data_IF_649748738582
#
_entry.id   IF_649748738582
#
_cell.length_a   1.000
_cell.length_b   1.000
_cell.length_c   1.000
_cell.angle_alpha   90.00
_cell.angle_beta   90.00
_cell.angle_gamma   90.00
#
_symmetry.space_group_name_H-M   'P 1'
#
loop_
_entity.id
_entity.type
_entity.pdbx_description
1 polymer ?
#
# COMPACT_ATOMS: atom_id res chain seq x y z
N UNK A 1 27.89 -33.93 59.92
CA UNK A 1 28.27 -34.34 58.81
C UNK A 1 27.28 -34.54 57.94
N UNK A 2 26.84 -33.32 57.04
CA UNK A 2 26.75 -33.12 55.63
C UNK A 2 25.95 -34.41 54.72
N UNK A 3 25.26 -34.04 53.68
CA UNK A 3 24.67 -32.72 53.05
C UNK A 3 23.33 -32.63 52.66
N UNK A 4 23.10 -31.35 52.62
CA UNK A 4 22.14 -30.37 51.87
C UNK A 4 22.19 -30.86 50.23
N UNK A 5 21.52 -31.02 49.44
CA UNK A 5 21.53 -30.93 48.24
C UNK A 5 20.23 -29.93 47.51
N UNK A 6 20.92 -29.03 47.15
CA UNK A 6 20.09 -27.93 46.42
C UNK A 6 19.76 -28.07 45.16
N UNK A 7 18.44 -27.83 44.79
CA UNK A 7 17.95 -27.92 43.27
C UNK A 7 18.47 -26.37 42.90
N UNK A 8 18.74 -26.82 41.80
CA UNK A 8 19.05 -25.21 41.15
C UNK A 8 17.66 -25.03 40.16
N UNK A 9 17.73 -23.38 40.80
CA UNK A 9 16.77 -22.67 39.56
C UNK A 9 17.62 -23.16 38.26
N UNK A 10 16.56 -22.27 37.30
CA UNK A 10 16.56 -22.00 35.91
C UNK A 10 16.55 -22.96 34.95
N UNK A 11 15.26 -23.20 34.38
CA UNK A 11 15.41 -22.98 32.64
C UNK A 11 13.50 -22.84 32.68
N UNK A 12 12.97 -21.61 31.76
CA UNK A 12 11.58 -22.14 30.95
C UNK A 12 11.59 -23.17 30.23
N UNK A 13 10.91 -23.68 30.84
CA UNK A 13 9.60 -24.78 29.50
C UNK A 13 8.56 -24.70 30.48
N UNK A 14 7.75 -23.94 29.88
CA UNK A 14 5.98 -24.37 29.91
C UNK A 14 5.88 -25.72 29.46
N UNK A 15 5.63 -26.27 30.57
CA UNK A 15 4.75 -27.80 30.47
C UNK A 15 3.17 -27.20 29.56
N UNK A 16 2.90 -27.37 28.36
CA UNK A 16 2.10 -27.92 27.54
C UNK A 16 1.40 -29.02 28.07
N UNK A 17 0.04 -28.75 28.89
CA UNK A 17 -0.86 -29.90 29.09
C UNK A 17 -1.63 -30.31 27.80
N UNK A 18 -1.54 -31.43 27.56
CA UNK A 18 -2.76 -31.90 26.07
C UNK A 18 -4.07 -32.20 26.91
N UNK A 19 -5.11 -31.41 26.51
CA UNK A 19 -6.49 -31.51 26.46
C UNK A 19 -7.13 -32.67 25.20
N UNK A 20 -7.37 -33.75 26.10
CA UNK A 20 -8.39 -34.61 25.14
C UNK A 20 -8.99 -34.36 24.38
N UNK A 21 -9.17 -34.76 23.25
CA UNK A 21 -10.01 -34.61 22.32
C UNK A 21 -11.33 -34.20 22.34
N UNK A 22 -12.20 -33.78 21.11
CA UNK A 22 -13.15 -33.25 20.97
C UNK A 22 -14.23 -33.55 19.32
N UNK A 23 -14.41 -35.05 19.41
CA UNK A 23 -14.75 -35.72 18.04
C UNK A 23 -16.13 -35.06 18.37
N UNK A 24 -16.77 -34.81 16.82
CA UNK A 24 -17.64 -35.29 15.62
C UNK A 24 -18.90 -34.16 16.13
N UNK A 25 -19.28 -33.49 14.78
CA UNK A 25 -20.72 -33.51 13.88
C UNK A 25 -21.85 -33.55 14.68
N UNK A 26 -22.89 -32.32 14.68
CA UNK A 26 -23.79 -32.35 14.36
C UNK A 26 -24.45 -30.73 14.41
N UNK A 27 -24.98 -30.08 13.64
CA UNK A 27 -26.27 -30.24 12.70
C UNK A 27 -26.53 -29.20 11.68
N UNK A 28 -27.28 -29.11 10.82
CA UNK A 28 -27.66 -28.37 9.70
C UNK A 28 -28.91 -27.86 10.79
N UNK A 29 -29.09 -26.27 10.99
CA UNK A 29 -30.34 -26.02 11.15
C UNK A 29 -30.59 -24.40 9.99
N UNK A 30 -31.19 -24.86 8.94
CA UNK A 30 -31.40 -23.88 8.11
C UNK A 30 -32.57 -23.47 8.65
N UNK A 31 -33.07 -22.51 9.29
CA UNK A 31 -34.63 -21.93 9.81
C UNK A 31 -34.66 -20.57 8.85
N UNK A 32 -35.32 -21.02 7.57
CA UNK A 32 -36.21 -19.95 6.39
C UNK A 32 -37.36 -19.00 7.65
N UNK A 33 -36.81 -17.66 7.94
CA UNK A 33 -37.90 -17.13 7.70
C UNK A 33 -38.49 -16.42 6.87
N UNK A 34 -39.71 -16.96 7.01
CA UNK A 34 -40.77 -17.29 5.82
C UNK A 34 -41.41 -15.23 6.12
N UNK A 35 -41.42 -14.49 4.86
CA UNK A 35 -41.84 -13.27 4.77
C UNK A 35 -43.57 -13.11 5.05
N UNK A 36 -43.52 -12.27 5.13
CA UNK A 36 -45.17 -12.02 5.09
C UNK A 36 -45.53 -10.83 5.85
N UNK A 37 -45.47 -9.48 5.47
CA UNK A 37 -46.31 -8.38 6.04
C UNK A 37 -47.29 -7.96 7.13
N UNK A 38 -47.18 -6.74 7.21
CA UNK A 38 -48.25 -5.45 7.64
C UNK A 38 -47.45 -4.50 7.68
N UNK A 39 -48.28 -3.67 6.55
CA UNK A 39 -48.62 -2.18 6.40
C UNK A 39 -49.44 -1.64 7.97
N UNK A 40 -48.70 -1.12 8.62
CA UNK A 40 -49.66 0.20 9.04
C UNK A 40 -49.00 1.43 8.98
N UNK A 41 -49.73 1.91 8.06
CA UNK A 41 -49.43 4.01 8.04
C UNK A 41 -50.86 4.52 8.73
N UNK A 42 -50.47 5.79 8.78
CA UNK A 42 -51.43 6.66 9.62
C UNK A 42 -51.02 7.47 10.47
N UNK A 43 -49.54 8.04 10.28
CA UNK A 43 -49.73 9.89 10.84
C UNK A 43 -51.28 9.89 12.25
N UNK A 44 -50.52 10.54 13.03
CA UNK A 44 -50.81 11.17 14.18
C UNK A 44 -50.17 12.00 14.95
N UNK A 45 -49.97 13.37 14.51
CA UNK A 45 -49.34 13.97 15.49
C UNK A 45 -48.19 14.96 14.57
N UNK A 46 -48.29 15.98 13.92
CA UNK A 46 -47.81 17.11 14.11
C UNK A 46 -48.07 18.32 15.51
N UNK A 47 -47.91 19.03 15.93
CA UNK A 47 -48.20 19.92 17.14
C UNK A 47 -46.94 19.21 18.51
N UNK A 48 -45.93 19.74 18.71
CA UNK A 48 -46.14 21.48 19.17
C UNK A 48 -44.55 21.46 18.70
N UNK A 49 -44.31 22.47 18.02
CA UNK A 49 -43.18 23.46 17.54
C UNK A 49 -43.74 24.84 18.24
N UNK A 50 -43.34 25.00 19.04
CA UNK A 50 -43.75 26.07 20.44
C UNK A 50 -43.49 26.26 21.38
N UNK A 51 -42.67 27.19 21.97
CA UNK A 51 -41.87 27.26 24.06
C UNK A 51 -40.89 25.86 24.08
N UNK A 52 -39.63 26.10 23.50
CA UNK A 52 -38.75 26.29 24.19
C UNK A 52 -37.88 27.65 23.92
N UNK A 53 -38.12 28.87 24.49
CA UNK A 53 -37.33 29.87 24.77
C UNK A 53 -35.37 29.46 24.92
N UNK A 54 -35.14 29.84 23.91
CA UNK A 54 -33.59 30.02 24.40
C UNK A 54 -33.06 31.37 24.42
N UNK A 55 -32.89 32.26 24.87
CA UNK A 55 -32.41 33.41 25.22
C UNK A 55 -31.09 34.16 23.96
N UNK A 56 -32.21 35.05 23.54
CA UNK A 56 -31.15 35.92 22.44
C UNK A 56 -30.72 37.07 23.71
N UNK A 57 -29.64 36.67 24.16
CA UNK A 57 -28.54 37.56 24.65
C UNK A 57 -27.24 37.21 24.98
N UNK A 58 -26.31 37.56 24.71
CA UNK A 58 -26.14 39.38 24.62
C UNK A 58 -24.97 39.72 23.39
N UNK A 59 -25.25 40.20 22.54
CA UNK A 59 -24.49 41.31 21.53
C UNK A 59 -23.60 42.25 22.33
N UNK A 60 -22.66 42.01 23.26
CA UNK A 60 -22.00 43.51 24.02
C UNK A 60 -20.88 43.72 22.94
N UNK A 61 -21.74 44.90 22.27
CA UNK A 61 -20.94 45.96 21.47
C UNK A 61 -19.70 46.59 22.36
N UNK A 62 -18.52 45.92 22.47
CA UNK A 62 -17.49 46.26 22.75
C UNK A 62 -16.47 46.72 21.44
N UNK A 63 -16.56 48.04 21.80
CA UNK A 63 -16.28 49.02 20.90
C UNK A 63 -14.81 49.03 21.20
N UNK A 64 -13.83 48.09 20.64
CA UNK A 64 -12.27 47.84 20.43
C UNK A 64 -11.74 48.99 19.88
N UNK A 65 -11.90 50.02 20.85
CA UNK A 65 -10.54 50.78 20.65
C UNK A 65 -9.49 50.73 19.28
N UNK A 66 -9.52 51.50 18.29
CA UNK A 66 -8.66 51.06 17.01
C UNK A 66 -7.07 51.20 17.58
N UNK A 67 -6.78 49.99 18.16
CA UNK A 67 -5.19 50.15 18.59
C UNK A 67 -4.25 49.94 17.22
N UNK A 68 -3.88 51.13 16.88
CA UNK A 68 -2.93 51.71 15.80
C UNK A 68 -2.29 50.50 15.91
N UNK A 69 -1.69 49.39 14.52
CA UNK A 69 -1.46 48.18 14.92
C UNK A 69 0.43 49.36 14.54
N UNK A 70 0.84 49.56 15.69
CA UNK A 70 2.24 49.49 15.41
C UNK A 70 2.92 48.80 14.61
N UNK A 71 3.07 48.99 13.27
CA UNK A 71 4.15 47.65 12.50
C UNK A 71 5.23 47.82 13.06
N UNK A 72 5.52 46.69 13.42
CA UNK A 72 6.77 46.35 13.97
C UNK A 72 8.21 46.76 12.96
N UNK A 73 8.82 47.85 13.42
CA UNK A 73 10.13 48.17 12.35
C UNK A 73 10.67 47.57 11.92
N UNK A 74 10.60 47.47 10.51
CA UNK A 74 11.46 46.10 9.49
C UNK A 74 12.54 46.81 9.82
N UNK A 75 13.11 46.58 11.23
CA UNK A 75 14.66 46.65 11.57
C UNK A 75 15.09 45.54 10.55
N UNK A 76 16.04 46.08 9.08
CA UNK A 76 16.64 45.16 8.08
C UNK A 76 17.32 44.31 8.42
N UNK A 77 17.09 43.24 8.62
CA UNK A 77 18.20 41.91 9.47
C UNK A 77 19.48 42.53 8.66
N UNK A 78 20.55 42.47 9.07
CA UNK A 78 21.58 42.98 8.79
C UNK A 78 22.33 41.86 7.61
N UNK A 79 22.64 42.13 6.51
CA UNK A 79 23.28 41.65 5.69
C UNK A 79 24.36 40.70 6.18
N UNK A 80 23.78 39.12 6.07
CA UNK A 80 24.95 37.81 6.12
C UNK A 80 25.71 38.56 5.45
N UNK A 81 27.01 38.25 5.60
CA UNK A 81 27.71 37.78 4.53
C UNK A 81 27.60 36.77 3.27
N UNK A 82 27.92 36.57 2.18
CA UNK A 82 27.69 35.50 1.70
C UNK A 82 28.55 34.72 2.08
N UNK A 83 27.86 33.21 2.40
CA UNK A 83 28.45 31.94 2.77
C UNK A 83 29.08 31.60 1.57
N UNK A 84 30.90 30.92 1.31
CA UNK A 84 31.12 30.47 0.67
C UNK A 84 30.33 29.10 -0.18
N UNK A 85 30.52 29.58 -1.19
CA UNK A 85 29.92 28.02 -2.26
C UNK A 85 30.37 27.07 -1.88
N UNK A 86 29.70 26.04 -2.07
CA UNK A 86 30.11 24.55 -1.76
C UNK A 86 30.60 24.39 -2.25
N UNK A 87 32.08 24.10 -2.74
CA UNK A 87 33.04 22.92 -3.79
C UNK A 87 31.98 21.96 -3.96
N UNK A 88 31.75 21.53 -4.94
CA UNK A 88 31.64 20.66 -5.86
C UNK A 88 32.38 19.94 -5.63
N UNK A 89 32.66 18.46 -5.46
CA UNK A 89 33.29 17.80 -5.41
C UNK A 89 33.20 17.12 -7.03
N UNK A 90 34.61 17.28 -7.40
CA UNK A 90 35.25 17.51 -8.87
C UNK A 90 34.83 15.48 -9.08
N UNK A 91 33.83 15.47 -10.07
CA UNK A 91 33.18 14.12 -10.60
C UNK A 91 34.23 13.71 -11.12
N UNK A 92 34.37 12.23 -10.63
CA UNK A 92 35.67 11.08 -11.04
C UNK A 92 35.58 11.05 -12.78
N UNK A 93 36.31 11.29 -13.19
CA UNK A 93 37.08 11.15 -14.64
C UNK A 93 35.87 9.46 -14.90
N UNK A 94 35.59 9.53 -15.91
CA UNK A 94 34.88 7.83 -16.00
C UNK A 94 36.42 7.71 -16.92
N UNK A 95 37.07 6.94 -16.11
CA UNK A 95 38.46 5.71 -16.60
C UNK A 95 37.77 5.25 -17.74
N UNK A 96 39.11 5.27 -18.85
CA UNK A 96 39.55 4.56 -19.54
C UNK A 96 39.14 2.86 -19.61
N UNK A 97 38.06 2.94 -20.68
CA UNK A 97 36.85 1.56 -20.81
C UNK A 97 38.34 1.21 -21.93
N UNK A 98 39.13 0.80 -21.75
CA UNK A 98 40.41 -0.20 -22.55
C UNK A 98 39.14 -1.30 -23.55
N UNK A 99 39.63 -1.38 -24.79
CA UNK A 99 38.87 -1.77 -25.57
C UNK A 99 38.94 -3.60 -25.13
N UNK A 100 37.61 -4.25 -24.94
CA UNK A 100 37.61 -5.54 -24.63
C UNK A 100 38.17 -5.99 -26.01
N UNK A 101 39.24 -7.76 -25.65
CA UNK A 101 39.78 -8.55 -26.63
C UNK A 101 38.71 -8.99 -27.45
N UNK A 102 38.68 -8.75 -28.85
CA UNK A 102 38.02 -9.05 -30.21
C UNK A 102 37.95 -11.16 -29.73
N UNK A 103 37.10 -11.61 -29.04
CA UNK A 103 37.14 -12.82 -29.42
C UNK A 103 37.44 -13.54 -30.57
N UNK A 104 38.10 -14.77 -30.95
CA UNK A 104 37.79 -15.18 -32.30
C UNK A 104 36.99 -15.64 -32.92
N UNK A 105 36.60 -15.03 -34.22
CA UNK A 105 35.28 -15.54 -34.82
C UNK A 105 35.73 -17.24 -35.12
N UNK A 106 34.72 -18.13 -35.14
CA UNK A 106 34.37 -19.64 -35.58
C UNK A 106 34.42 -19.20 -36.88
N UNK A 107 36.28 -19.90 -37.47
CA UNK A 107 35.98 -20.27 -38.87
C UNK A 107 34.35 -21.03 -39.44
N UNK A 108 34.19 -20.84 -40.99
CA UNK A 108 33.28 -21.88 -41.14
C UNK A 108 33.84 -23.05 -41.74
N UNK A 109 33.32 -24.10 -41.44
CA UNK A 109 34.04 -25.02 -41.81
C UNK A 109 33.23 -25.34 -43.14
N UNK A 110 33.85 -25.48 -44.69
CA UNK A 110 32.85 -25.76 -45.71
C UNK A 110 32.54 -27.16 -46.29
N UNK A 111 31.34 -27.00 -47.08
CA UNK A 111 30.42 -28.32 -47.28
C UNK A 111 31.25 -28.88 -47.86
N UNK A 112 31.27 -30.40 -48.69
CA UNK A 112 31.43 -31.43 -49.06
C UNK A 112 30.35 -31.04 -51.04
N UNK A 113 31.40 -31.28 -51.91
CA UNK A 113 30.87 -31.07 -53.18
C UNK A 113 29.99 -31.51 -53.50
N UNK A 114 28.82 -31.06 -54.93
CA UNK A 114 27.59 -31.73 -55.13
C UNK A 114 28.12 -32.00 -56.24
N UNK A 115 27.18 -33.28 -56.91
CA UNK A 115 26.96 -33.69 -58.39
C UNK A 115 25.41 -34.24 -58.01
N UNK A 116 24.78 -34.10 -59.14
CA UNK A 116 24.54 -33.82 -60.54
C UNK A 116 23.05 -33.60 -61.27
N UNK A 117 22.70 -33.16 -62.41
CA UNK A 117 21.77 -32.09 -62.71
C UNK A 117 20.36 -32.18 -62.86
N UNK A 118 18.90 -31.35 -62.74
CA UNK A 118 18.33 -31.03 -63.39
C UNK A 118 17.05 -31.89 -64.01
N UNK A 119 15.80 -31.74 -63.45
CA UNK A 119 14.85 -31.32 -64.50
C UNK A 119 14.07 -30.08 -64.13
N UNK A 120 13.80 -29.06 -65.07
CA UNK A 120 13.55 -28.08 -64.90
C UNK A 120 12.07 -28.03 -64.47
N UNK A 121 10.91 -27.12 -64.05
CA UNK A 121 10.08 -26.72 -62.91
C UNK A 121 8.74 -26.83 -62.78
N UNK A 122 7.87 -27.68 -62.53
CA UNK A 122 6.57 -28.09 -61.92
C UNK A 122 6.34 -26.58 -61.07
N UNK A 123 5.62 -25.05 -61.34
CA UNK A 123 5.10 -24.35 -60.86
C UNK A 123 3.80 -24.70 -59.67
N UNK A 124 5.15 -25.01 -58.40
CA UNK A 124 3.93 -25.06 -56.58
C UNK A 124 3.10 -24.11 -56.55
N UNK A 125 1.73 -23.94 -56.41
CA UNK A 125 1.35 -23.22 -55.96
C UNK A 125 1.72 -22.34 -54.59
N UNK A 126 1.65 -20.44 -54.63
CA UNK A 126 2.29 -19.84 -53.64
C UNK A 126 2.17 -20.67 -52.28
N UNK A 127 2.67 -20.81 -51.58
CA UNK A 127 2.34 -20.55 -50.22
C UNK A 127 1.50 -19.68 -49.55
N UNK A 128 -0.02 -19.29 -49.66
CA UNK A 128 -0.24 -18.38 -48.85
C UNK A 128 0.39 -18.08 -47.45
N UNK A 129 0.98 -17.03 -47.39
CA UNK A 129 1.71 -16.02 -45.81
C UNK A 129 0.73 -16.90 -45.22
N UNK A 130 0.84 -17.70 -44.35
CA UNK A 130 0.31 -17.50 -42.62
C UNK A 130 0.55 -16.01 -42.20
N UNK A 131 -0.71 -14.98 -42.06
CA UNK A 131 -0.87 -14.05 -41.49
C UNK A 131 0.00 -14.40 -40.12
N UNK A 132 1.00 -13.62 -39.43
CA UNK A 132 2.03 -13.33 -38.39
C UNK A 132 0.78 -13.58 -37.37
N UNK A 133 0.44 -14.36 -36.59
CA UNK A 133 -0.45 -14.29 -35.55
C UNK A 133 -0.41 -12.97 -35.35
N UNK A 134 -0.99 -12.04 -35.13
CA UNK A 134 -1.06 -10.85 -34.43
C UNK A 134 -1.07 -11.11 -32.56
N UNK A 135 -0.05 -10.44 -32.20
CA UNK A 135 -0.23 -10.39 -30.88
C UNK A 135 -1.41 -10.63 -30.13
N UNK A 136 -2.12 -12.00 -29.71
CA UNK A 136 -3.79 -12.02 -29.03
C UNK A 136 -2.72 -11.17 -27.67
N UNK A 137 -3.74 -9.71 -27.67
CA UNK A 137 -3.26 -9.10 -26.50
C UNK A 137 -3.97 -10.19 -25.68
N UNK A 138 -3.16 -10.86 -24.25
CA UNK A 138 -3.52 -11.43 -23.29
C UNK A 138 -4.80 -10.82 -22.83
N UNK A 139 -5.95 -11.09 -22.25
CA UNK A 139 -7.00 -10.30 -21.79
C UNK A 139 -6.61 -10.57 -20.32
N UNK A 140 -5.44 -10.16 -19.93
CA UNK A 140 -5.00 -9.48 -18.79
C UNK A 140 -3.69 -8.60 -19.17
N UNK A 141 -4.42 -7.73 -19.80
CA UNK A 141 -3.98 -5.93 -20.28
C UNK A 141 -3.65 -5.95 -18.60
N UNK A 142 -2.58 -5.81 -18.15
CA UNK A 142 -2.04 -5.06 -16.69
C UNK A 142 -2.52 -3.72 -16.56
N UNK A 143 -3.77 -3.52 -15.88
CA UNK A 143 -3.88 -2.16 -15.45
C UNK A 143 -2.75 -1.14 -15.58
N UNK A 144 -2.85 0.01 -16.20
CA UNK A 144 -1.84 0.57 -16.01
C UNK A 144 -1.07 1.77 -15.26
N UNK A 145 -0.08 2.55 -15.10
CA UNK A 145 0.10 3.25 -13.90
C UNK A 145 -1.27 4.13 -13.59
N UNK A 146 -1.68 4.86 -14.77
CA UNK A 146 -2.20 5.82 -14.47
C UNK A 146 -4.05 5.29 -13.71
N UNK A 147 -4.31 4.11 -14.05
CA UNK A 147 -4.69 3.63 -13.20
C UNK A 147 -4.39 3.00 -11.47
N UNK A 148 -3.82 2.22 -11.21
CA UNK A 148 -2.59 2.08 -10.04
C UNK A 148 -3.12 3.42 -9.15
N UNK A 149 -2.19 4.46 -10.00
CA UNK A 149 -2.47 6.48 -9.24
C UNK A 149 -4.25 6.75 -9.00
N UNK A 150 -4.99 6.30 -9.74
CA UNK A 150 -6.45 6.91 -9.83
C UNK A 150 -6.56 6.43 -8.34
N UNK A 151 -6.20 4.60 -8.54
CA UNK A 151 -6.44 3.66 -7.42
C UNK A 151 -6.01 4.31 -5.66
N UNK A 152 -4.61 4.43 -5.70
CA UNK A 152 -3.75 5.08 -4.31
C UNK A 152 -4.82 6.50 -3.69
N UNK A 153 -5.12 7.51 -5.12
CA UNK A 153 -5.92 8.59 -4.54
C UNK A 153 -7.03 8.20 -3.83
N UNK A 154 -7.63 7.60 -4.23
CA UNK A 154 -9.09 7.19 -3.70
C UNK A 154 -8.57 6.35 -2.46
N UNK A 155 -7.53 5.61 -1.84
CA UNK A 155 -6.86 5.06 -0.54
C UNK A 155 -6.13 5.95 -0.09
N UNK A 156 -5.77 7.21 -0.31
CA UNK A 156 -5.58 8.33 0.66
C UNK A 156 -6.75 8.98 1.05
N UNK A 157 -7.48 9.21 0.28
CA UNK A 157 -8.67 9.69 0.44
C UNK A 157 -9.66 9.17 1.97
N UNK A 158 -9.87 8.13 1.69
CA UNK A 158 -10.58 7.23 2.68
C UNK A 158 -9.50 6.97 4.08
N UNK A 159 -8.24 6.89 4.01
CA UNK A 159 -7.74 7.18 5.00
C UNK A 159 -7.73 9.01 5.46
N UNK A 160 -7.82 9.62 4.63
CA UNK A 160 -8.38 10.74 5.72
C UNK A 160 -9.29 10.61 6.37
N UNK A 161 -10.82 10.46 5.46
CA UNK A 161 -11.88 10.37 5.92
C UNK A 161 -11.68 9.43 7.21
N UNK A 162 -11.01 8.00 7.74
CA UNK A 162 -11.10 7.24 8.33
C UNK A 162 -11.60 6.37 8.57
N UNK A 163 -12.34 6.23 6.79
CA UNK A 163 -13.16 5.10 6.72
C UNK A 163 -11.97 3.72 6.56
N UNK A 164 -12.22 3.18 7.47
CA UNK A 164 -11.04 1.48 8.00
C UNK A 164 -11.18 0.78 6.81
N UNK A 165 -12.86 0.56 6.89
CA UNK A 165 -13.65 -0.28 5.88
C UNK A 165 -13.51 -0.13 3.97
N UNK A 166 -13.42 0.95 3.55
CA UNK A 166 -13.00 0.80 2.11
C UNK A 166 -11.41 1.03 2.49
N UNK A 167 -10.86 1.67 2.94
CA UNK A 167 -9.41 1.52 2.91
C UNK A 167 -8.69 0.08 2.33
N UNK A 168 -9.44 -1.10 3.61
CA UNK A 168 -9.10 -2.28 3.49
C UNK A 168 -9.82 -3.06 1.92
N UNK A 169 -10.95 -2.68 1.59
CA UNK A 169 -11.66 -3.35 0.10
C UNK A 169 -10.46 -2.65 -1.06
N UNK A 170 -10.22 -1.01 -1.02
CA UNK A 170 -9.55 -0.91 -2.25
C UNK A 170 -7.80 -1.33 -1.94
N UNK A 171 -7.76 -1.86 -0.93
CA UNK A 171 -5.69 -2.70 -0.61
C UNK A 171 -6.21 -3.93 -1.29
N UNK A 172 -7.75 -4.34 -1.05
CA UNK A 172 -7.35 -5.80 -2.02
C UNK A 172 -7.96 -5.69 -3.20
N UNK A 173 -8.41 -4.76 -3.81
CA UNK A 173 -8.89 -4.62 -4.88
C UNK A 173 -7.18 -4.03 -5.72
N UNK A 174 -6.32 -3.46 -5.21
CA UNK A 174 -5.00 -3.06 -5.27
C UNK A 174 -3.98 -4.06 -5.50
N UNK A 175 -4.13 -5.58 -4.17
CA UNK A 175 -3.29 -6.43 -4.57
C UNK A 175 -4.47 -6.78 -6.16
N UNK A 176 -5.29 -7.70 -6.32
CA UNK A 176 -5.90 -8.08 -6.94
C UNK A 176 -5.20 -7.84 -8.86
N UNK A 177 -5.41 -6.53 -8.51
CA UNK A 177 -5.22 -5.68 -9.95
C UNK A 177 -4.13 -5.31 -10.16
N UNK A 178 -2.90 -5.27 -8.93
CA UNK A 178 -1.82 -4.74 -9.22
C UNK A 178 -0.87 -5.12 -8.32
N UNK A 179 -0.65 -6.79 -8.85
CA UNK A 179 0.10 -7.41 -7.77
C UNK A 179 1.75 -7.31 -7.26
N UNK A 180 2.20 -6.74 -8.44
CA UNK A 180 3.57 -6.60 -8.97
C UNK A 180 3.56 -5.07 -9.38
N UNK A 181 2.51 -4.20 -8.51
CA UNK A 181 2.40 -2.47 -8.83
C UNK A 181 3.61 -1.55 -8.24
N UNK A 182 3.65 -0.38 -8.69
CA UNK A 182 4.70 0.36 -8.32
C UNK A 182 4.60 1.09 -6.63
N UNK A 183 3.18 0.85 -6.33
CA UNK A 183 2.32 1.63 -4.94
C UNK A 183 2.70 0.71 -3.50
N UNK A 184 3.73 -0.91 -3.87
CA UNK A 184 3.10 -1.86 -2.91
C UNK A 184 3.81 -1.42 -1.20
N UNK A 185 4.41 -0.23 -1.09
CA UNK A 185 4.78 0.35 0.21
C UNK A 185 3.42 0.63 1.05
N UNK A 186 3.30 2.02 0.30
CA UNK A 186 1.81 2.78 0.73
C UNK A 186 0.84 1.69 1.50
N UNK A 187 0.68 0.55 -0.52
CA UNK A 187 -0.44 -0.40 0.24
C UNK A 187 -0.70 -1.19 1.18
N UNK A 188 0.69 -1.51 2.05
CA UNK A 188 0.95 -1.84 2.65
C UNK A 188 1.32 -1.20 4.20
N UNK A 189 1.60 0.09 4.06
CA UNK A 189 1.23 1.02 5.25
C UNK A 189 0.04 1.10 5.25
N UNK A 190 -1.32 1.30 4.41
CA UNK A 190 -2.66 1.69 4.33
C UNK A 190 -2.92 0.50 4.85
N UNK A 191 -2.90 -0.55 5.04
CA UNK A 191 -3.51 -1.46 5.33
C UNK A 191 -3.25 -2.25 7.07
N UNK A 192 -1.81 -1.58 7.44
CA UNK A 192 -1.28 -1.33 8.30
C UNK A 192 -1.96 -0.69 9.47
N UNK A 193 -2.24 0.94 8.96
CA UNK A 193 -3.18 1.70 9.69
C UNK A 193 -4.46 1.71 9.49
N UNK A 194 -5.17 0.81 8.85
CA UNK A 194 -6.69 0.41 8.68
C UNK A 194 -7.09 -0.40 9.63
N UNK A 195 -6.43 -1.47 9.70
CA UNK A 195 -6.01 -2.43 10.67
C UNK A 195 -6.19 -1.95 12.69
N UNK A 196 -4.99 -1.17 12.33
CA UNK A 196 -4.79 -0.99 13.53
C UNK A 196 -5.85 0.77 14.34
N UNK A 197 -6.34 0.88 13.54
CA UNK A 197 -7.82 2.08 13.86
C UNK A 197 -9.38 1.50 13.87
N UNK A 198 -8.98 -0.30 13.16
CA UNK A 198 -10.15 -0.83 14.02
C UNK A 198 -9.92 -1.31 14.96
N UNK A 199 -8.83 -1.69 16.03
CA UNK A 199 -8.55 -2.32 17.42
C UNK A 199 -8.23 -3.87 16.71
N UNK A 200 -7.98 -4.08 15.48
CA UNK A 200 -7.83 -4.96 15.22
C UNK A 200 -6.53 -5.76 15.75
N UNK A 201 -6.02 -7.07 16.16
CA UNK A 201 -4.74 -7.52 16.90
C UNK A 201 -3.66 -7.71 15.83
N UNK A 202 -4.52 -8.08 14.44
CA UNK A 202 -3.94 -7.88 12.44
C UNK A 202 -3.09 -6.83 12.66
N UNK A 203 -3.36 -5.91 13.08
CA UNK A 203 -2.67 -4.27 12.64
C UNK A 203 -1.64 -3.75 13.58
N UNK A 204 -1.37 -4.27 14.77
CA UNK A 204 -0.12 -4.33 15.33
C UNK A 204 0.87 -5.56 14.49
N UNK A 205 0.26 -6.68 14.44
CA UNK A 205 1.02 -7.83 13.22
C UNK A 205 1.69 -6.84 12.02
N UNK A 206 0.99 -6.67 11.66
CA UNK A 206 0.83 -5.85 10.09
C UNK A 206 1.91 -4.34 10.11
N UNK A 207 1.67 -3.95 11.17
CA UNK A 207 2.57 -2.76 11.31
C UNK A 207 4.62 -2.98 11.46
N UNK A 208 4.69 -4.07 12.30
CA UNK A 208 6.04 -5.12 12.32
C UNK A 208 6.50 -5.93 11.34
N UNK A 209 5.16 -6.03 10.75
CA UNK A 209 5.71 -6.56 9.18
C UNK A 209 6.15 -5.42 8.43
N UNK A 210 5.67 -4.38 8.43
CA UNK A 210 5.64 -3.25 7.43
C UNK A 210 7.05 -2.33 7.89
N UNK A 211 7.12 -2.16 9.55
CA UNK A 211 8.27 -1.73 9.78
C UNK A 211 9.75 -2.41 9.51
N UNK A 212 9.82 -3.64 9.70
CA UNK A 212 10.65 -4.56 8.98
C UNK A 212 11.29 -4.83 7.89
N UNK A 213 10.31 -4.59 7.05
CA UNK A 213 10.34 -4.79 5.51
C UNK A 213 10.81 -3.15 5.29
N UNK A 214 10.18 -2.19 5.47
CA UNK A 214 10.27 -0.40 5.65
C UNK A 214 11.20 0.02 6.63
N UNK A 215 12.16 0.01 7.15
CA UNK A 215 12.76 0.60 8.49
C UNK A 215 12.94 1.90 7.96
N UNK A 216 12.64 2.64 6.91
CA UNK A 216 13.12 4.28 6.96
C UNK A 216 11.82 4.74 5.77
N UNK A 217 11.05 4.31 5.90
CA UNK A 217 9.50 4.36 5.32
C UNK A 217 9.11 6.52 5.93
N UNK A 218 8.63 7.03 4.92
CA UNK A 218 8.42 8.09 5.17
C UNK A 218 6.63 7.54 6.05
N UNK A 219 5.96 6.80 5.69
CA UNK A 219 4.72 6.30 6.58
C UNK A 219 4.51 5.73 7.76
N UNK A 220 6.05 5.73 8.17
CA UNK A 220 6.85 5.18 9.45
C UNK A 220 6.01 5.81 10.87
N UNK A 221 6.24 7.15 10.88
CA UNK A 221 5.37 8.05 11.85
C UNK A 221 4.02 7.80 11.99
N UNK A 222 3.24 7.72 10.60
CA UNK A 222 1.56 7.54 10.88
C UNK A 222 1.49 6.36 11.45
N UNK A 223 1.94 5.66 10.33
CA UNK A 223 1.35 4.37 11.22
C UNK A 223 1.96 3.50 12.27
N UNK A 224 2.98 4.03 12.93
CA UNK A 224 3.05 3.97 14.34
C UNK A 224 2.08 4.99 15.42
N UNK A 225 1.60 5.87 15.23
CA UNK A 225 0.65 6.82 15.66
C UNK A 225 -0.98 6.03 16.09
N UNK A 226 -0.98 5.92 14.32
CA UNK A 226 -2.63 4.83 13.79
C UNK A 226 -2.42 3.61 14.45
N UNK A 227 -1.30 3.07 15.67
CA UNK A 227 -1.25 1.58 16.20
C UNK A 227 -0.89 2.09 17.60
N UNK A 228 -0.88 2.73 18.26
CA UNK A 228 -0.49 3.14 19.53
C UNK A 228 0.71 2.66 19.92
N UNK A 229 1.89 2.66 18.87
CA UNK A 229 3.20 2.37 19.21
C UNK A 229 4.44 3.56 19.61
N UNK A 230 5.39 3.11 20.28
CA UNK A 230 5.96 4.40 20.69
C UNK A 230 6.88 4.96 19.41
N UNK A 231 7.56 6.41 19.80
CA UNK A 231 8.93 6.59 18.43
C UNK A 231 9.81 6.19 18.82
N UNK A 232 10.49 5.66 17.52
CA UNK A 232 12.03 5.22 17.26
C UNK A 232 12.81 6.67 18.15
#
# INVERSE_FOLDING_TARGET
PRSSTACPRDRRRSCSEPLPGSVGKSGALILKIVGGVALSGVIVGGIVWLLGERDSDDSESVVGEAREVQLPDLESPDLVPPEPKPSVPESPDPDSRAPDPQAPDPEPTPPPPADTPEPAPQAKPKPKSKAKPEPVESETASKGLAEELALMQKLSTALKAGDSAEVLDLVAEHRRDFPHGQFIEERSAAEARALCKTGSSKGAKKAAQFEARWPNSIHGQALRADCGLPDK
#
